data_IF_729201686383
#
_entry.id   IF_729201686383
#
_cell.length_a   1.000
_cell.length_b   1.000
_cell.length_c   1.000
_cell.angle_alpha   90.00
_cell.angle_beta   90.00
_cell.angle_gamma   90.00
#
_symmetry.space_group_name_H-M   'P 1'
#
loop_
_entity.id
_entity.type
_entity.pdbx_description
1 polymer ?
#
# COMPACT_ATOMS: atom_id res chain seq x y z
N UNK A 1 -28.70 -9.59 -13.33
CA UNK A 1 -29.15 -8.81 -11.85
C UNK A 1 -28.69 -9.05 -10.64
N UNK A 2 -27.65 -8.42 -9.60
CA UNK A 2 -26.85 -9.30 -8.48
C UNK A 2 -27.43 -8.10 -7.23
N UNK A 3 -27.89 -8.81 -6.71
CA UNK A 3 -28.78 -8.02 -5.44
C UNK A 3 -27.73 -7.51 -4.71
N UNK A 4 -26.85 -6.69 -4.13
CA UNK A 4 -25.98 -6.40 -2.99
C UNK A 4 -26.52 -6.98 -1.65
N UNK A 5 -26.21 -7.40 -0.34
CA UNK A 5 -26.73 -7.59 0.77
C UNK A 5 -26.93 -6.26 1.34
N UNK A 6 -28.02 -5.76 1.65
CA UNK A 6 -27.76 -4.50 2.71
C UNK A 6 -27.41 -4.73 4.26
N UNK A 7 -26.52 -3.69 4.57
CA UNK A 7 -25.98 -3.93 6.06
C UNK A 7 -27.69 -4.43 6.78
N UNK A 8 -27.19 -5.28 7.80
CA UNK A 8 -27.91 -5.83 8.82
C UNK A 8 -28.45 -4.36 9.88
N UNK A 9 -29.30 -3.83 10.20
CA UNK A 9 -29.81 -2.86 11.77
C UNK A 9 -29.59 -1.05 10.88
N UNK A 10 -30.44 -0.29 11.24
CA UNK A 10 -31.06 0.85 10.53
C UNK A 10 -30.36 1.84 10.85
N UNK A 11 -28.99 2.03 11.04
CA UNK A 11 -27.61 2.93 10.95
C UNK A 11 -27.50 3.26 9.39
N UNK A 12 -28.22 4.41 9.20
CA UNK A 12 -27.54 5.40 8.10
C UNK A 12 -26.27 5.84 8.11
N UNK A 13 -25.43 4.85 6.71
CA UNK A 13 -24.14 5.32 6.55
C UNK A 13 -23.89 6.79 6.05
N UNK A 14 -22.51 7.62 6.77
CA UNK A 14 -22.36 8.57 6.54
C UNK A 14 -21.45 8.75 5.30
N UNK A 15 -21.31 9.86 4.87
CA UNK A 15 -20.91 10.32 3.63
C UNK A 15 -19.43 9.50 3.01
N UNK A 16 -18.86 9.44 4.29
CA UNK A 16 -17.47 9.30 4.10
C UNK A 16 -17.70 7.86 4.02
N UNK A 17 -18.25 6.84 4.68
CA UNK A 17 -18.51 5.34 4.54
C UNK A 17 -19.14 4.90 3.69
N UNK A 18 -20.25 5.50 2.40
CA UNK A 18 -20.61 5.34 1.31
C UNK A 18 -19.67 5.87 0.24
N UNK A 19 -18.59 6.39 0.97
CA UNK A 19 -17.68 6.70 -0.22
C UNK A 19 -16.89 5.62 0.41
N UNK A 20 -15.81 5.41 1.07
CA UNK A 20 -14.81 4.00 1.32
C UNK A 20 -15.59 3.16 0.87
N UNK A 21 -16.80 2.34 1.21
CA UNK A 21 -17.34 1.68 0.43
C UNK A 21 -17.70 1.28 -1.13
N UNK A 22 -18.27 2.29 -1.32
CA UNK A 22 -18.31 2.36 -2.53
C UNK A 22 -16.37 2.20 -3.76
N UNK A 23 -15.65 3.19 -3.01
CA UNK A 23 -14.19 2.69 -3.54
C UNK A 23 -13.29 1.37 -3.42
N UNK A 24 -14.23 0.59 -2.01
CA UNK A 24 -13.45 -0.88 -2.10
C UNK A 24 -14.75 -1.57 -2.74
N UNK A 25 -15.37 -1.16 -3.41
CA UNK A 25 -16.71 -2.12 -4.26
C UNK A 25 -16.29 -2.05 -5.95
N UNK A 26 -15.53 -1.05 -6.25
CA UNK A 26 -15.13 -0.61 -7.24
C UNK A 26 -13.63 -1.31 -7.56
N UNK A 27 -13.07 -1.64 -6.66
CA UNK A 27 -11.86 -2.16 -6.65
C UNK A 27 -10.56 -1.44 -6.51
N UNK A 28 -8.87 -2.43 -6.54
CA UNK A 28 -8.19 -1.91 -6.37
C UNK A 28 -7.36 -0.31 -6.53
N UNK A 29 -8.26 -0.16 -7.95
CA UNK A 29 -7.98 1.18 -8.62
C UNK A 29 -8.37 2.07 -7.51
N UNK A 30 -9.85 2.27 -6.89
CA UNK A 30 -10.33 3.20 -6.51
C UNK A 30 -9.97 3.37 -5.43
N UNK A 31 -9.84 2.24 -4.77
CA UNK A 31 -9.43 2.12 -3.00
C UNK A 31 -7.77 3.40 -3.05
N UNK A 32 -7.22 2.71 -4.15
CA UNK A 32 -5.66 3.76 -4.11
C UNK A 32 -5.85 5.32 -4.23
N UNK A 33 -6.69 5.37 -4.92
CA UNK A 33 -7.36 6.96 -5.14
C UNK A 33 -7.89 7.31 -3.46
N UNK A 34 -8.96 6.61 -3.17
CA UNK A 34 -9.11 6.57 -1.89
C UNK A 34 -7.85 6.89 -0.55
N UNK A 35 -6.86 6.15 -1.01
CA UNK A 35 -5.81 6.39 0.20
C UNK A 35 -4.92 7.29 0.30
N UNK A 36 -4.68 8.11 -1.23
CA UNK A 36 -4.33 9.11 -1.73
C UNK A 36 -5.34 10.71 -1.40
N UNK A 37 -6.32 10.19 -1.78
CA UNK A 37 -7.43 11.36 -1.08
C UNK A 37 -7.28 11.76 0.86
N UNK A 38 -7.25 10.61 1.25
CA UNK A 38 -7.30 10.41 2.73
C UNK A 38 -5.80 11.10 3.23
N UNK A 39 -4.84 11.65 2.60
CA UNK A 39 -3.39 12.19 3.07
C UNK A 39 -3.88 14.04 2.40
N UNK A 40 -4.36 14.05 1.97
CA UNK A 40 -5.25 15.56 1.21
C UNK A 40 -6.33 16.12 1.71
N UNK A 41 -6.30 16.60 3.44
CA UNK A 41 -7.35 17.37 3.70
C UNK A 41 -7.63 18.67 3.42
N UNK A 42 -7.13 18.90 1.96
CA UNK A 42 -7.03 20.06 1.15
C UNK A 42 -8.25 19.80 0.21
N UNK A 43 -7.85 18.90 -0.10
CA UNK A 43 -9.34 17.99 -1.09
C UNK A 43 -10.52 17.47 -0.74
N UNK A 44 -10.43 16.83 0.61
CA UNK A 44 -11.34 16.16 0.71
C UNK A 44 -11.32 16.70 1.99
N UNK A 45 -13.01 16.96 2.83
CA UNK A 45 -13.35 17.52 4.03
C UNK A 45 -13.41 16.24 5.17
N UNK A 46 -12.51 16.57 6.39
CA UNK A 46 -12.24 15.94 7.12
C UNK A 46 -12.81 14.56 7.38
N UNK A 47 -14.47 14.97 7.52
CA UNK A 47 -15.39 13.81 8.03
C UNK A 47 -15.20 12.30 6.73
N UNK A 48 -14.34 13.15 5.67
CA UNK A 48 -14.43 11.68 4.24
C UNK A 48 -12.46 11.39 4.57
N UNK A 49 -11.93 12.18 4.77
CA UNK A 49 -10.41 12.32 4.96
C UNK A 49 -10.29 11.04 6.38
N UNK A 50 -11.09 11.31 7.23
CA UNK A 50 -10.97 10.09 8.26
C UNK A 50 -11.67 8.58 7.69
N UNK A 51 -12.59 8.69 6.69
CA UNK A 51 -13.02 7.90 6.55
C UNK A 51 -12.15 6.89 5.69
N UNK A 52 -11.67 7.63 4.86
CA UNK A 52 -10.67 7.15 3.68
C UNK A 52 -9.34 6.50 4.45
N UNK A 53 -9.52 7.17 5.34
CA UNK A 53 -8.48 6.55 6.44
C UNK A 53 -8.13 5.44 6.90
N UNK A 54 -9.27 4.28 6.67
CA UNK A 54 -9.42 3.25 6.89
C UNK A 54 -9.43 2.36 5.58
N UNK A 55 -8.87 2.46 4.55
CA UNK A 55 -8.54 2.05 3.57
C UNK A 55 -6.83 2.42 3.20
N UNK A 56 -6.21 2.46 4.40
CA UNK A 56 -4.63 2.53 4.23
C UNK A 56 -4.63 0.80 5.27
N UNK A 57 -4.00 0.19 4.68
CA UNK A 57 -3.77 -1.26 4.99
C UNK A 57 -2.50 -1.31 5.56
N UNK A 58 -2.57 -1.65 7.13
CA UNK A 58 -1.47 -2.33 7.42
C UNK A 58 -1.21 -3.84 6.82
N UNK A 59 -0.08 -3.54 5.57
CA UNK A 59 0.02 -4.87 5.10
C UNK A 59 0.50 -5.81 5.79
N UNK A 60 -0.56 -7.27 5.99
CA UNK A 60 0.51 -8.40 6.74
C UNK A 60 2.00 -8.60 6.45
N UNK A 61 2.93 -9.13 7.50
CA UNK A 61 3.70 -9.55 6.90
C UNK A 61 3.39 -10.98 5.81
N UNK A 62 4.84 -10.93 4.44
CA UNK A 62 5.02 -12.12 4.23
C UNK A 62 5.79 -12.97 4.30
N UNK A 63 5.53 -14.62 4.08
CA UNK A 63 6.09 -15.43 4.65
C UNK A 63 8.20 -15.41 4.72
N UNK A 64 8.38 -15.63 5.71
CA UNK A 64 10.05 -15.34 6.09
C UNK A 64 10.56 -16.45 5.24
N UNK A 65 10.02 -17.83 4.84
CA UNK A 65 10.63 -18.37 3.23
C UNK A 65 10.50 -17.43 1.57
N UNK A 66 9.96 -16.29 1.67
CA UNK A 66 9.84 -15.64 0.77
C UNK A 66 11.28 -14.48 1.10
N UNK A 67 11.16 -13.95 2.03
CA UNK A 67 12.22 -13.34 2.94
C UNK A 67 13.52 -13.74 2.41
N UNK A 68 13.50 -15.03 2.44
CA UNK A 68 14.79 -15.35 2.72
C UNK A 68 15.43 -15.96 1.08
N UNK A 69 14.28 -16.31 0.31
CA UNK A 69 14.60 -16.18 -0.86
C UNK A 69 14.78 -15.20 -1.63
N UNK A 70 14.41 -13.75 -1.20
CA UNK A 70 14.91 -12.43 -2.04
C UNK A 70 15.95 -12.10 -1.52
N UNK A 71 16.07 -12.15 -0.58
CA UNK A 71 17.70 -11.78 0.41
C UNK A 71 18.86 -13.07 -0.56
N UNK A 72 18.82 -14.11 -0.68
CA UNK A 72 19.35 -15.26 -0.98
C UNK A 72 20.08 -15.19 -2.58
N UNK A 73 18.87 -14.55 -3.63
CA UNK A 73 18.66 -14.62 -5.12
C UNK A 73 18.87 -13.22 -5.19
N UNK A 74 19.23 -11.54 -4.80
CA UNK A 74 19.36 -10.68 -4.64
C UNK A 74 21.29 -10.50 -4.18
N UNK A 75 21.80 -11.13 -3.21
CA UNK A 75 23.33 -11.40 -3.07
C UNK A 75 23.55 -12.58 -3.02
N UNK A 76 23.29 -13.58 -3.77
CA UNK A 76 23.73 -14.43 -4.62
C UNK A 76 24.37 -15.82 -3.24
N UNK A 77 23.86 -15.57 -2.02
CA UNK A 77 24.87 -16.30 -0.97
C UNK A 77 23.70 -16.87 0.11
N UNK A 78 23.58 -18.28 0.54
CA UNK A 78 22.95 -18.19 1.80
C UNK A 78 22.46 -17.26 2.80
N UNK A 79 21.55 -16.69 3.13
CA UNK A 79 20.75 -16.01 4.50
C UNK A 79 22.32 -16.40 5.35
N UNK A 80 22.19 -17.47 6.01
CA UNK A 80 23.18 -17.77 6.71
C UNK A 80 24.64 -17.90 6.85
N UNK A 81 24.79 -17.26 5.40
CA UNK A 81 26.33 -16.90 5.34
C UNK A 81 26.45 -15.43 5.49
N UNK A 82 25.72 -14.85 5.14
CA UNK A 82 25.21 -12.97 5.13
C UNK A 82 25.57 -13.05 6.76
N UNK A 83 24.40 -12.86 7.42
CA UNK A 83 24.36 -12.86 9.10
C UNK A 83 24.68 -13.67 10.24
N UNK A 84 25.35 -13.19 10.83
CA UNK A 84 25.28 -14.33 12.23
C UNK A 84 23.93 -14.69 13.13
N UNK A 85 23.03 -13.67 13.01
CA UNK A 85 22.04 -13.58 13.51
C UNK A 85 20.66 -13.39 12.37
N UNK A 86 19.43 -13.66 12.04
CA UNK A 86 18.49 -12.45 11.75
C UNK A 86 17.17 -13.23 12.01
N UNK A 87 16.38 -12.67 12.19
CA UNK A 87 15.25 -12.54 13.01
C UNK A 87 14.16 -12.94 12.03
N UNK A 88 13.57 -14.04 12.15
CA UNK A 88 12.20 -14.58 11.04
C UNK A 88 11.13 -13.53 11.77
N UNK A 89 11.09 -13.14 12.64
CA UNK A 89 9.87 -12.37 13.02
C UNK A 89 10.11 -10.76 12.07
N UNK A 90 9.35 -10.14 11.85
CA UNK A 90 10.08 -8.85 11.40
C UNK A 90 9.56 -7.68 12.24
N UNK A 91 10.25 -6.71 12.81
CA UNK A 91 10.15 -5.49 13.19
C UNK A 91 8.96 -5.35 13.21
N UNK A 92 8.59 -4.91 11.35
CA UNK A 92 7.64 -3.26 10.91
C UNK A 92 7.10 -4.57 9.48
N UNK A 93 6.02 -4.44 9.36
CA UNK A 93 5.42 -4.61 7.76
C UNK A 93 4.89 -3.66 7.14
N UNK A 94 4.99 -3.36 5.93
CA UNK A 94 4.61 -2.29 5.13
C UNK A 94 4.22 -3.22 4.08
N UNK A 95 2.95 -1.87 2.99
CA UNK A 95 3.06 -2.24 1.70
C UNK A 95 4.15 -2.64 0.66
N UNK A 96 5.12 -2.05 0.42
CA UNK A 96 6.11 -1.95 0.01
C UNK A 96 7.09 -2.86 0.33
N UNK A 97 7.52 -3.32 1.79
CA UNK A 97 8.46 -4.26 1.89
C UNK A 97 8.43 -4.45 3.34
N UNK A 98 8.61 -5.42 4.29
CA UNK A 98 9.04 -5.75 5.67
C UNK A 98 10.73 -5.75 5.93
N UNK A 99 10.67 -4.82 7.51
CA UNK A 99 12.33 -4.95 8.04
C UNK A 99 12.10 -6.19 8.73
N UNK A 100 13.25 -6.59 9.01
CA UNK A 100 14.03 -7.62 9.98
C UNK A 100 15.04 -7.28 10.60
N UNK A 101 15.34 -7.07 11.94
CA UNK A 101 16.67 -7.52 13.04
C UNK A 101 17.39 -8.50 12.67
N UNK A 102 18.94 -7.74 12.38
CA UNK A 102 19.78 -8.67 11.75
C UNK A 102 21.42 -8.75 12.12
N UNK A 103 21.83 -9.71 12.72
CA UNK A 103 23.53 -9.33 13.48
C UNK A 103 24.68 -9.39 12.04
N UNK A 104 25.36 -8.68 11.49
CA UNK A 104 26.37 -9.23 10.00
C UNK A 104 27.14 -10.36 10.85
N UNK A 105 27.92 -11.30 10.37
CA UNK A 105 29.44 -11.26 10.69
C UNK A 105 30.50 -10.92 10.99
N UNK A 106 30.06 -9.58 11.41
CA UNK A 106 31.08 -8.31 11.66
C UNK A 106 30.70 -8.11 13.26
N UNK A 107 29.76 -8.56 13.56
CA UNK A 107 28.78 -8.71 14.93
C UNK A 107 27.78 -6.70 15.09
N UNK A 108 27.52 -6.22 13.81
CA UNK A 108 26.99 -5.02 13.81
C UNK A 108 25.49 -4.95 13.88
N UNK A 109 24.83 -4.71 14.76
CA UNK A 109 22.76 -4.93 14.40
C UNK A 109 22.84 -4.23 13.36
N UNK A 110 21.90 -4.34 12.39
CA UNK A 110 21.46 -3.35 11.40
C UNK A 110 19.86 -4.10 11.48
N UNK A 111 19.45 -3.10 10.25
CA UNK A 111 17.56 -3.40 9.93
C UNK A 111 18.08 -3.95 8.50
N UNK A 112 17.25 -4.79 8.23
CA UNK A 112 17.49 -5.02 6.82
C UNK A 112 16.13 -5.54 6.31
N UNK A 113 15.65 -4.52 4.99
CA UNK A 113 14.34 -4.04 4.81
C UNK A 113 14.41 -4.90 3.45
N UNK A 114 13.43 -5.83 3.12
CA UNK A 114 13.33 -6.77 2.44
C UNK A 114 11.86 -6.04 1.40
N UNK A 115 11.54 -6.04 0.53
CA UNK A 115 11.35 -5.78 -0.75
C UNK A 115 9.89 -7.04 -0.69
N UNK A 116 8.83 -6.73 -0.79
CA UNK A 116 7.13 -7.28 -1.02
C UNK A 116 7.76 -8.06 -2.57
N UNK A 117 7.64 -9.61 -2.67
CA UNK A 117 7.34 -10.02 -3.60
C UNK A 117 6.87 -9.78 -4.76
N UNK A 118 7.16 -9.59 -5.89
CA UNK A 118 5.81 -8.65 -6.98
C UNK A 118 5.31 -7.46 -7.01
N UNK A 119 5.76 -6.97 -5.91
CA UNK A 119 5.78 -5.26 -5.84
C UNK A 119 5.96 -4.59 -6.94
N UNK A 120 6.80 -4.77 -7.80
CA UNK A 120 6.85 -4.16 -9.01
C UNK A 120 5.74 -3.47 -10.16
N UNK A 121 5.16 -5.54 -10.11
CA UNK A 121 4.18 -5.49 -10.59
C UNK A 121 2.93 -4.14 -10.24
N UNK A 122 2.79 -4.49 -8.73
CA UNK A 122 1.87 -3.63 -8.27
C UNK A 122 2.39 -2.25 -8.89
N UNK A 123 3.53 -1.36 -8.21
CA UNK A 123 3.92 -0.44 -8.46
C UNK A 123 3.18 0.36 -10.10
N UNK A 124 3.83 -0.91 -11.09
CA UNK A 124 3.55 -0.35 -12.72
C UNK A 124 1.92 -0.26 -12.54
N UNK A 125 0.98 -0.72 -12.30
CA UNK A 125 -0.24 -1.19 -12.06
C UNK A 125 -0.74 0.60 -11.48
N UNK A 126 -0.17 0.49 -10.71
CA UNK A 126 -0.29 2.21 -9.29
C UNK A 126 0.03 2.96 -10.43
N UNK A 127 0.72 3.14 -11.11
CA UNK A 127 0.86 4.78 -11.77
C UNK A 127 0.34 4.75 -13.29
N UNK A 128 0.05 3.28 -13.86
CA UNK A 128 -0.76 3.35 -15.02
C UNK A 128 -2.30 4.26 -14.72
N UNK A 129 -2.61 3.92 -13.63
CA UNK A 129 -3.86 4.55 -12.25
C UNK A 129 -3.91 5.78 -12.84
N UNK A 130 -2.64 6.43 -11.83
CA UNK A 130 -2.38 7.58 -11.68
C UNK A 130 -2.35 8.40 -13.02
N UNK A 131 -1.82 7.58 -13.74
CA UNK A 131 -2.02 8.42 -15.64
C UNK A 131 -3.38 8.60 -15.89
N UNK A 132 -3.97 7.47 -15.73
CA UNK A 132 -5.28 7.46 -16.23
C UNK A 132 -6.04 8.62 -15.49
N UNK A 133 -5.75 9.06 -14.06
CA UNK A 133 -6.50 9.80 -13.28
C UNK A 133 -5.93 11.36 -13.80
N UNK A 134 -4.96 11.61 -13.97
CA UNK A 134 -4.06 12.22 -14.54
C UNK A 134 -4.97 13.07 -15.82
N UNK A 135 -5.33 12.22 -16.45
CA UNK A 135 -5.56 12.43 -18.18
C UNK A 135 -7.23 13.22 -18.08
N UNK A 136 -8.16 12.17 -16.76
CA UNK A 136 -9.47 12.67 -16.38
C UNK A 136 -9.26 14.02 -16.02
N UNK A 137 -8.41 14.45 -15.01
CA UNK A 137 -7.95 15.78 -14.29
C UNK A 137 -8.16 16.72 -15.43
N UNK A 138 -7.24 16.82 -16.54
CA UNK A 138 -6.69 17.64 -17.46
C UNK A 138 -8.18 17.74 -18.42
N UNK A 139 -9.29 16.67 -18.65
CA UNK A 139 -10.12 16.81 -19.74
C UNK A 139 -11.35 17.63 -18.54
N UNK A 140 -11.36 17.43 -17.27
CA UNK A 140 -12.79 17.76 -16.63
C UNK A 140 -12.40 18.80 -16.00
N UNK A 141 -11.42 19.27 -15.51
CA UNK A 141 -10.72 20.20 -14.71
C UNK A 141 -10.19 21.99 -15.45
N UNK A 142 -10.79 22.47 -15.78
CA UNK A 142 -10.84 24.09 -16.58
C UNK A 142 -9.63 24.46 -15.48
N UNK A 143 -8.19 25.05 -16.43
CA UNK A 143 -7.51 25.76 -15.21
C UNK A 143 -6.29 24.43 -14.40
N UNK A 144 -6.02 23.43 -15.11
CA UNK A 144 -4.87 22.50 -14.32
C UNK A 144 -3.83 23.08 -14.89
N UNK A 145 -2.92 24.03 -15.24
CA UNK A 145 -1.56 23.81 -15.63
C UNK A 145 -0.75 23.04 -14.65
N UNK A 146 -0.62 21.46 -15.73
CA UNK A 146 0.27 20.76 -15.39
C UNK A 146 1.74 21.63 -14.90
N UNK A 147 2.21 21.27 -13.39
CA UNK A 147 3.78 22.06 -13.31
C UNK A 147 4.40 21.14 -14.51
N UNK A 148 5.27 21.21 -15.29
CA UNK A 148 6.24 20.60 -15.65
C UNK A 148 7.70 20.69 -15.79
N UNK A 149 7.96 19.95 -14.53
CA UNK A 149 9.36 20.44 -14.12
C UNK A 149 10.61 20.34 -14.71
#
# INVERSE_FOLDING_TARGET
MLRLPGPAGGAKLSRGERLRLALEELGPTFVKLGQILSLRPDLVPPDIAGELRKLQDEAPPFPFSEVKAQIESELGQPLATLFQEFEEKPLAAASLAQVHRARTREGELVAVKVQRPGIREVIEADLDILFELARLAERYLPGGELYDP
#
